data_IF_625700235869
#
_entry.id   IF_625700235869
#
_cell.length_a   1.000
_cell.length_b   1.000
_cell.length_c   1.000
_cell.angle_alpha   90.00
_cell.angle_beta   90.00
_cell.angle_gamma   90.00
#
_symmetry.space_group_name_H-M   'P 1'
#
loop_
_entity.id
_entity.type
_entity.pdbx_description
1 polymer ?
#
# COMPACT_ATOMS: atom_id res chain seq x y z
N UNK A 1 -72.30 46.77 -0.42
CA UNK A 1 -72.07 46.36 0.29
C UNK A 1 -71.16 47.45 1.41
N UNK A 2 -71.48 47.32 2.67
CA UNK A 2 -71.21 47.86 3.76
C UNK A 2 -69.89 47.37 4.84
N UNK A 3 -68.96 48.64 4.55
CA UNK A 3 -67.57 48.90 5.07
C UNK A 3 -67.59 47.85 6.36
N UNK A 4 -68.50 47.79 7.44
CA UNK A 4 -68.71 46.62 8.59
C UNK A 4 -68.72 45.11 8.11
N UNK A 5 -69.10 44.75 6.98
CA UNK A 5 -68.89 43.17 6.23
C UNK A 5 -67.43 43.05 5.54
N UNK A 6 -67.32 44.23 5.09
CA UNK A 6 -65.35 43.85 4.54
C UNK A 6 -64.60 43.70 5.86
N UNK A 7 -65.10 44.05 7.06
CA UNK A 7 -63.57 44.18 7.83
C UNK A 7 -63.79 42.65 8.21
N UNK A 8 -65.23 42.40 9.18
CA UNK A 8 -65.52 41.02 9.76
C UNK A 8 -64.91 39.77 8.50
N UNK A 9 -64.90 40.14 7.19
CA UNK A 9 -64.39 39.06 6.14
C UNK A 9 -62.96 39.25 5.85
N UNK A 10 -62.19 40.34 6.10
CA UNK A 10 -60.15 41.08 6.52
C UNK A 10 -60.18 40.15 8.09
N UNK A 11 -60.84 40.17 9.00
CA UNK A 11 -60.92 39.72 10.28
C UNK A 11 -60.55 38.33 10.08
N UNK A 12 -61.65 37.53 9.32
CA UNK A 12 -61.93 36.26 9.12
C UNK A 12 -61.04 35.79 8.31
N UNK A 13 -60.43 36.85 7.31
CA UNK A 13 -59.37 35.85 6.36
C UNK A 13 -58.32 36.03 7.35
N UNK A 14 -57.41 37.05 8.05
CA UNK A 14 -56.36 37.26 8.99
C UNK A 14 -55.95 35.92 10.10
N UNK A 15 -57.29 35.82 10.39
CA UNK A 15 -57.10 34.53 11.65
C UNK A 15 -57.35 32.79 10.52
N UNK A 16 -57.59 33.07 9.11
CA UNK A 16 -57.37 31.96 8.61
C UNK A 16 -55.98 31.95 8.25
N UNK A 17 -55.15 32.88 7.74
CA UNK A 17 -54.13 33.08 7.67
C UNK A 17 -53.05 32.76 8.87
N UNK A 18 -53.14 32.87 9.79
CA UNK A 18 -52.40 32.56 10.95
C UNK A 18 -52.84 31.22 11.58
N UNK A 19 -53.62 30.97 11.00
CA UNK A 19 -53.86 29.17 11.98
C UNK A 19 -52.99 28.53 10.43
N UNK A 20 -53.28 28.99 8.91
CA UNK A 20 -52.50 28.18 8.32
C UNK A 20 -50.93 28.22 8.33
N UNK A 21 -50.57 29.67 8.77
CA UNK A 21 -49.17 29.58 9.04
C UNK A 21 -48.67 28.49 10.19
N UNK A 22 -49.42 28.45 11.65
CA UNK A 22 -49.07 27.89 12.45
C UNK A 22 -49.44 26.50 12.05
N UNK A 23 -49.75 25.56 10.99
CA UNK A 23 -50.11 24.65 10.58
C UNK A 23 -48.76 24.33 9.70
N UNK A 24 -48.75 24.78 8.72
CA UNK A 24 -47.46 25.06 7.84
C UNK A 24 -46.08 24.75 8.82
N UNK A 25 -46.17 25.99 10.30
CA UNK A 25 -44.87 25.75 11.17
C UNK A 25 -44.52 24.41 11.94
N UNK A 26 -45.81 23.48 11.96
CA UNK A 26 -45.94 21.93 12.85
C UNK A 26 -45.66 21.25 11.58
N UNK A 27 -46.07 20.95 10.80
CA UNK A 27 -45.81 20.60 9.33
C UNK A 27 -44.36 20.29 9.07
N UNK A 28 -43.33 21.68 9.14
CA UNK A 28 -42.18 21.61 8.86
C UNK A 28 -41.52 21.15 10.10
N UNK A 29 -41.98 21.34 11.37
CA UNK A 29 -41.04 21.03 12.52
C UNK A 29 -41.33 19.33 12.13
N UNK A 30 -42.32 18.84 12.00
CA UNK A 30 -42.62 17.47 11.93
C UNK A 30 -41.90 17.08 11.01
N UNK A 31 -41.24 17.50 9.86
CA UNK A 31 -40.75 16.94 8.42
C UNK A 31 -38.87 16.93 9.01
N UNK A 32 -38.89 18.05 10.02
CA UNK A 32 -37.56 18.67 10.24
C UNK A 32 -37.11 17.28 11.39
N UNK A 33 -38.14 16.93 12.27
CA UNK A 33 -38.15 15.74 12.98
C UNK A 33 -37.98 14.52 12.57
N UNK A 34 -38.40 14.11 11.44
CA UNK A 34 -38.15 12.94 10.34
C UNK A 34 -36.81 13.07 9.91
N UNK A 35 -36.46 14.01 9.65
CA UNK A 35 -35.20 14.14 8.55
C UNK A 35 -34.21 13.80 10.14
N UNK A 36 -33.93 14.79 10.98
CA UNK A 36 -33.15 14.82 11.87
C UNK A 36 -33.10 13.04 12.52
N UNK A 37 -34.24 12.31 12.49
CA UNK A 37 -34.27 11.06 12.93
C UNK A 37 -34.07 10.10 12.00
N UNK A 38 -33.89 9.92 10.49
CA UNK A 38 -33.45 9.46 8.88
C UNK A 38 -31.57 9.67 9.63
N UNK A 39 -31.53 11.16 9.85
CA UNK A 39 -30.00 11.47 9.64
C UNK A 39 -29.11 10.94 10.98
N UNK A 40 -29.86 10.67 12.20
CA UNK A 40 -29.07 9.91 13.19
C UNK A 40 -28.98 8.25 13.10
N UNK A 41 -29.86 7.89 12.29
CA UNK A 41 -29.81 6.81 12.15
C UNK A 41 -28.91 6.24 11.09
N UNK A 42 -28.73 7.06 10.37
CA UNK A 42 -27.80 6.66 8.85
C UNK A 42 -25.76 6.97 9.71
N UNK A 43 -26.14 7.56 10.16
CA UNK A 43 -25.01 8.33 11.04
C UNK A 43 -24.88 7.05 12.84
N UNK A 44 -25.45 6.59 12.66
CA UNK A 44 -25.39 5.26 13.64
C UNK A 44 -25.04 4.53 12.76
N UNK A 45 -25.71 3.81 11.74
CA UNK A 45 -25.24 2.51 10.96
C UNK A 45 -23.90 2.83 10.65
N UNK A 46 -23.28 4.15 10.02
CA UNK A 46 -22.03 4.01 9.50
C UNK A 46 -20.91 4.45 10.61
N UNK A 47 -21.25 4.74 11.86
CA UNK A 47 -20.25 4.93 12.98
C UNK A 47 -19.82 2.93 13.45
N UNK A 48 -20.81 1.72 13.29
CA UNK A 48 -20.81 0.72 12.95
C UNK A 48 -20.29 0.26 12.24
N UNK A 49 -20.36 0.51 11.07
CA UNK A 49 -19.29 0.09 9.45
C UNK A 49 -18.04 0.67 10.24
N UNK A 50 -17.53 1.61 10.39
CA UNK A 50 -16.23 1.83 10.44
C UNK A 50 -15.58 1.20 11.95
N UNK A 51 -16.37 0.93 12.12
CA UNK A 51 -15.77 -0.19 13.45
C UNK A 51 -15.60 -1.23 13.08
N UNK A 52 -16.63 -2.06 12.43
CA UNK A 52 -16.41 -3.31 11.93
C UNK A 52 -15.36 -3.60 10.83
N UNK A 53 -15.01 -2.45 10.11
CA UNK A 53 -14.44 -1.70 8.98
C UNK A 53 -12.58 -2.31 9.39
N UNK A 54 -12.71 -1.53 10.65
CA UNK A 54 -11.13 -0.73 11.93
C UNK A 54 -11.01 -2.62 11.63
N UNK A 55 -11.83 -3.04 12.83
CA UNK A 55 -11.88 -4.37 13.41
C UNK A 55 -11.25 -5.38 12.00
N UNK A 56 -11.81 -5.53 10.82
CA UNK A 56 -11.74 -6.47 9.49
C UNK A 56 -10.38 -5.97 9.45
N UNK A 57 -10.15 -4.57 9.46
CA UNK A 57 -8.32 -4.33 8.41
C UNK A 57 -7.13 -4.81 10.06
N UNK A 58 -7.75 -4.68 10.39
CA UNK A 58 -6.47 -5.50 12.11
C UNK A 58 -6.22 -6.61 11.68
N UNK A 59 -7.26 -7.63 11.72
CA UNK A 59 -7.41 -8.89 12.03
C UNK A 59 -6.97 -9.52 11.00
N UNK A 60 -6.97 -8.95 9.46
CA UNK A 60 -6.79 -9.27 8.19
C UNK A 60 -5.17 -8.88 7.69
N UNK A 61 -4.67 -8.32 8.33
CA UNK A 61 -2.98 -7.67 8.07
C UNK A 61 -2.37 -9.08 7.08
N UNK A 62 -2.87 -10.16 8.09
CA UNK A 62 -1.65 -11.25 7.68
C UNK A 62 -2.66 -11.47 5.66
N UNK A 63 -3.02 -11.52 5.25
CA UNK A 63 -3.46 -11.99 3.76
C UNK A 63 -3.31 -11.22 2.90
N UNK A 64 -2.59 -10.05 3.11
CA UNK A 64 -1.97 -8.96 2.11
C UNK A 64 -0.57 -9.32 2.09
N UNK A 65 0.02 -9.55 0.75
CA UNK A 65 1.91 -9.38 1.00
C UNK A 65 1.82 -8.99 -0.41
N UNK A 66 2.91 -8.92 -0.76
CA UNK A 66 3.83 -8.51 -1.70
C UNK A 66 4.03 -9.91 -3.16
N UNK A 67 4.08 -9.70 -4.40
CA UNK A 67 4.45 -10.50 -5.10
C UNK A 67 6.28 -11.38 -4.69
N UNK A 68 6.30 -12.07 -5.06
CA UNK A 68 7.56 -13.54 -4.69
C UNK A 68 8.35 -12.18 -5.64
N UNK A 69 9.62 -11.51 -5.07
CA UNK A 69 10.53 -11.78 -5.77
C UNK A 69 11.84 -12.62 -6.49
N UNK A 70 11.82 -12.82 -7.79
CA UNK A 70 13.05 -14.04 -8.05
C UNK A 70 14.06 -13.49 -8.45
N UNK A 71 14.90 -13.16 -7.83
CA UNK A 71 16.14 -12.23 -7.95
C UNK A 71 17.32 -13.55 -8.85
N UNK A 72 16.76 -14.47 -8.91
CA UNK A 72 17.58 -15.16 -9.87
C UNK A 72 17.08 -14.52 -11.56
N UNK A 73 15.96 -14.67 -11.53
CA UNK A 73 15.18 -13.67 -13.17
C UNK A 73 16.17 -12.79 -13.61
N UNK A 74 16.30 -11.89 -12.27
CA UNK A 74 16.56 -10.40 -12.84
C UNK A 74 18.41 -10.53 -12.49
N UNK A 75 18.79 -11.59 -12.39
CA UNK A 75 20.13 -11.71 -12.66
C UNK A 75 20.50 -11.75 -13.88
N UNK A 76 19.92 -13.33 -14.40
CA UNK A 76 19.66 -13.63 -15.82
C UNK A 76 19.15 -12.48 -16.56
N UNK A 77 18.65 -11.62 -16.35
CA UNK A 77 18.31 -10.82 -17.70
C UNK A 77 19.00 -10.27 -18.69
N UNK A 78 19.03 -10.16 -19.82
CA UNK A 78 19.91 -10.00 -20.84
C UNK A 78 19.83 -8.63 -21.12
N UNK A 79 21.61 -8.04 -20.95
CA UNK A 79 21.87 -6.73 -21.18
C UNK A 79 20.91 -6.39 -22.64
N UNK A 80 20.48 -4.74 -22.25
CA UNK A 80 19.59 -4.20 -23.12
C UNK A 80 21.07 -3.77 -24.34
N UNK A 81 20.60 -4.33 -25.91
CA UNK A 81 21.21 -3.73 -26.69
C UNK A 81 21.76 -2.40 -27.35
N UNK A 82 22.92 -1.94 -27.19
CA UNK A 82 23.29 -0.99 -27.52
C UNK A 82 22.54 -0.49 -29.25
N UNK A 83 22.36 0.75 -29.03
CA UNK A 83 21.78 1.41 -30.28
C UNK A 83 22.54 1.26 -31.41
N UNK A 84 22.45 1.12 -32.43
CA UNK A 84 23.11 1.30 -33.83
C UNK A 84 22.72 2.70 -35.11
N UNK A 85 24.18 3.11 -35.79
CA UNK A 85 23.87 4.15 -35.71
C UNK A 85 23.01 3.49 -37.61
N UNK A 86 22.18 4.60 -38.08
CA UNK A 86 20.96 4.50 -39.07
C UNK A 86 21.34 5.49 -40.25
N UNK A 87 21.62 5.37 -40.97
CA UNK A 87 21.27 5.94 -41.98
C UNK A 87 20.49 6.13 -43.12
N UNK A 88 19.28 5.98 -42.59
CA UNK A 88 17.64 6.13 -43.42
C UNK A 88 17.30 7.32 -44.09
N UNK A 89 17.49 8.00 -43.06
CA UNK A 89 16.95 9.59 -43.42
C UNK A 89 17.77 10.32 -44.81
N UNK A 90 18.99 9.69 -44.45
CA UNK A 90 20.23 10.42 -45.61
C UNK A 90 19.97 10.11 -46.78
N UNK A 91 19.71 8.46 -46.78
CA UNK A 91 19.88 7.82 -47.88
C UNK A 91 18.26 8.01 -48.01
N UNK A 92 17.34 7.93 -48.05
CA UNK A 92 15.78 8.61 -48.77
C UNK A 92 16.36 10.01 -49.16
N UNK A 93 16.69 10.31 -48.34
CA UNK A 93 16.66 12.10 -49.09
C UNK A 93 17.67 12.18 -50.13
N UNK A 94 18.98 11.27 -50.07
CA UNK A 94 19.61 11.09 -51.46
C UNK A 94 19.13 10.77 -52.47
N UNK A 95 18.26 9.70 -52.29
CA UNK A 95 17.50 8.92 -53.18
C UNK A 95 16.57 10.23 -54.42
N UNK A 96 16.13 10.97 -53.24
CA UNK A 96 15.04 12.25 -53.69
C UNK A 96 15.98 13.32 -54.79
N UNK A 97 17.30 13.42 -54.22
CA UNK A 97 17.78 13.94 -54.98
C UNK A 97 18.68 13.07 -56.47
N UNK A 98 18.57 11.86 -56.23
CA UNK A 98 18.81 11.18 -58.09
C UNK A 98 17.98 10.95 -58.47
N UNK A 99 16.47 10.85 -57.59
CA UNK A 99 15.72 11.03 -58.90
C UNK A 99 15.32 11.86 -59.66
N UNK A 100 15.79 13.12 -58.90
CA UNK A 100 14.96 14.24 -59.38
C UNK A 100 15.29 14.80 -60.72
N UNK A 101 13.97 14.86 -61.97
CA UNK A 101 14.14 15.48 -62.92
C UNK A 101 13.55 16.59 -62.93
N UNK A 102 14.42 17.98 -63.75
CA UNK A 102 13.69 18.73 -63.56
C UNK A 102 12.17 18.95 -65.06
N UNK A 103 11.39 19.77 -64.45
CA UNK A 103 10.29 20.03 -65.14
C UNK A 103 10.14 21.17 -66.15
N UNK A 104 9.77 21.09 -67.16
CA UNK A 104 9.42 22.19 -68.53
C UNK A 104 9.34 23.24 -67.97
N UNK A 105 8.67 23.77 -66.78
CA UNK A 105 8.38 24.74 -66.25
C UNK A 105 9.56 25.63 -65.22
N UNK A 106 10.30 24.53 -64.95
CA UNK A 106 11.39 24.58 -64.10
C UNK A 106 12.17 25.24 -64.68
N UNK A 107 12.53 24.98 -65.46
CA UNK A 107 13.64 25.04 -66.57
C UNK A 107 13.62 26.49 -66.82
N UNK A 108 12.00 26.95 -67.27
CA UNK A 108 11.42 27.95 -67.92
C UNK A 108 11.40 29.08 -67.16
N UNK A 109 11.12 28.68 -65.86
CA UNK A 109 11.63 29.87 -64.77
C UNK A 109 12.94 29.72 -63.73
N UNK A 110 13.82 29.20 -64.17
CA UNK A 110 15.40 29.60 -63.81
C UNK A 110 14.73 28.70 -62.15
N UNK A 111 14.12 27.99 -61.75
CA UNK A 111 13.79 27.63 -60.21
C UNK A 111 14.90 25.94 -60.16
N UNK A 112 15.25 25.29 -61.07
CA UNK A 112 15.98 24.72 -61.06
C UNK A 112 17.17 24.75 -59.84
N UNK A 113 17.81 25.60 -59.88
CA UNK A 113 18.97 25.78 -58.53
C UNK A 113 18.39 25.59 -57.23
N UNK A 114 17.30 26.57 -56.70
CA UNK A 114 16.24 26.70 -55.84
C UNK A 114 16.09 25.12 -55.31
N UNK A 115 15.96 24.64 -56.71
CA UNK A 115 14.78 23.32 -56.42
C UNK A 115 15.96 22.39 -55.50
N UNK A 116 17.26 22.24 -56.95
CA UNK A 116 18.55 21.34 -56.19
C UNK A 116 19.05 21.56 -54.76
N UNK A 117 18.89 22.66 -54.40
CA UNK A 117 19.34 23.68 -53.22
C UNK A 117 18.52 22.89 -52.21
N UNK A 118 16.74 22.68 -52.15
CA UNK A 118 15.79 22.49 -51.18
C UNK A 118 16.07 20.83 -50.74
N UNK A 119 16.39 20.12 -52.01
CA UNK A 119 17.05 18.67 -51.77
C UNK A 119 18.06 18.42 -51.60
N UNK A 120 19.01 19.26 -51.59
CA UNK A 120 19.98 19.45 -50.80
C UNK A 120 20.14 19.56 -49.29
N UNK A 121 19.42 20.31 -49.13
CA UNK A 121 19.43 20.94 -47.52
C UNK A 121 17.96 19.39 -46.88
N UNK A 122 17.21 18.96 -47.47
CA UNK A 122 16.58 17.38 -47.41
C UNK A 122 17.87 16.69 -46.83
N UNK A 123 19.03 16.27 -47.50
CA UNK A 123 19.50 15.10 -47.31
C UNK A 123 20.89 15.91 -45.42
N UNK A 124 21.09 17.25 -45.56
CA UNK A 124 21.66 18.07 -44.51
C UNK A 124 20.40 17.33 -43.27
N UNK A 125 19.18 18.06 -43.65
CA UNK A 125 17.83 17.61 -42.54
C UNK A 125 18.04 15.99 -41.99
N UNK A 126 18.18 15.26 -43.21
CA UNK A 126 18.10 13.88 -43.15
C UNK A 126 19.23 13.20 -41.85
N UNK A 127 20.67 13.80 -42.26
CA UNK A 127 21.56 13.21 -41.87
C UNK A 127 21.51 14.07 -39.95
N UNK A 128 20.97 15.15 -40.01
CA UNK A 128 20.57 16.34 -38.64
C UNK A 128 19.67 14.88 -37.85
N UNK A 129 18.40 14.95 -38.20
CA UNK A 129 17.31 13.75 -37.58
C UNK A 129 17.96 11.80 -37.56
N UNK A 130 18.50 11.57 -38.66
CA UNK A 130 19.76 10.41 -38.16
C UNK A 130 20.66 10.64 -37.25
N UNK A 131 21.42 11.41 -36.66
CA UNK A 131 22.01 11.75 -35.85
C UNK A 131 21.36 12.20 -34.32
N UNK A 132 20.15 12.96 -34.44
CA UNK A 132 19.25 13.30 -33.70
C UNK A 132 18.53 12.11 -32.46
N UNK A 133 18.38 10.84 -33.72
CA UNK A 133 17.70 9.65 -33.52
C UNK A 133 18.79 8.85 -32.72
N UNK A 134 20.03 8.81 -33.36
CA UNK A 134 20.72 8.23 -32.75
C UNK A 134 21.41 8.65 -31.03
N UNK A 135 21.26 9.78 -31.21
CA UNK A 135 21.66 10.61 -29.59
C UNK A 135 20.41 10.16 -28.61
N UNK A 136 19.38 10.41 -29.51
CA UNK A 136 18.33 10.14 -28.08
C UNK A 136 18.21 8.41 -27.89
N UNK A 137 18.07 7.61 -28.69
CA UNK A 137 18.49 6.38 -28.28
C UNK A 137 19.78 5.67 -27.54
N UNK A 138 20.84 6.55 -27.97
CA UNK A 138 22.21 6.56 -27.03
C UNK A 138 21.65 7.05 -25.41
N UNK A 139 21.30 8.23 -25.27
CA UNK A 139 21.29 8.57 -23.53
C UNK A 139 20.02 7.24 -23.46
N UNK A 140 19.07 7.48 -23.91
CA UNK A 140 17.88 5.95 -23.48
C UNK A 140 18.49 4.66 -23.27
N UNK A 141 19.37 3.83 -23.84
CA UNK A 141 20.20 3.22 -23.24
C UNK A 141 21.20 3.04 -22.59
N UNK A 142 21.95 4.08 -22.39
CA UNK A 142 22.95 4.69 -21.27
C UNK A 142 21.83 4.15 -20.05
N UNK A 143 20.71 5.19 -19.72
CA UNK A 143 19.79 4.88 -18.73
C UNK A 143 19.86 3.40 -18.68
N UNK A 144 18.99 3.24 -19.63
CA UNK A 144 18.31 1.64 -19.31
C UNK A 144 19.60 0.52 -19.03
N UNK A 145 20.52 0.69 -19.61
CA UNK A 145 22.35 -0.37 -19.07
C UNK A 145 22.52 0.11 -17.77
N UNK A 146 22.60 1.41 -17.10
CA UNK A 146 22.98 1.86 -15.68
C UNK A 146 21.86 1.09 -14.65
N UNK A 147 20.35 0.93 -14.89
CA UNK A 147 19.66 0.50 -14.28
C UNK A 147 19.93 -1.35 -14.37
N UNK A 148 19.84 -1.79 -15.46
CA UNK A 148 20.74 -3.18 -15.55
C UNK A 148 21.54 -3.24 -14.85
N UNK A 149 22.92 -3.02 -14.85
CA UNK A 149 23.93 -3.08 -13.98
C UNK A 149 23.46 -3.21 -12.41
N UNK A 150 22.34 -1.82 -12.16
CA UNK A 150 22.68 -1.86 -11.05
C UNK A 150 21.53 -3.11 -10.08
N UNK A 151 20.52 -3.59 -10.75
CA UNK A 151 19.74 -4.50 -10.41
C UNK A 151 20.17 -5.83 -10.59
N UNK A 152 21.07 -5.98 -11.50
CA UNK A 152 22.26 -7.20 -11.77
C UNK A 152 23.02 -7.37 -10.53
N UNK A 153 23.77 -5.98 -10.07
CA UNK A 153 24.88 -6.17 -8.93
C UNK A 153 24.05 -6.59 -7.35
N UNK A 154 22.91 -5.84 -7.85
CA UNK A 154 22.08 -6.21 -6.13
C UNK A 154 21.73 -7.59 -6.54
N UNK A 155 20.76 -7.91 -7.06
CA UNK A 155 20.64 -9.56 -7.39
C UNK A 155 21.62 -10.55 -7.03
N UNK A 156 22.91 -9.94 -7.42
CA UNK A 156 23.94 -11.08 -7.46
C UNK A 156 23.52 -10.53 -6.15
N UNK A 157 24.20 -9.85 -5.08
CA UNK A 157 24.80 -9.89 -4.16
C UNK A 157 23.23 -10.04 -2.97
N UNK A 158 22.42 -9.95 -3.13
CA UNK A 158 21.37 -10.72 -2.15
C UNK A 158 21.58 -12.08 -2.48
N UNK A 159 21.86 -13.09 -3.57
CA UNK A 159 21.81 -13.99 -3.85
C UNK A 159 23.36 -14.57 -2.76
N UNK A 160 24.00 -13.95 -2.78
CA UNK A 160 25.59 -14.22 -2.34
C UNK A 160 24.99 -13.92 -0.65
N UNK A 161 23.88 -13.51 -0.04
CA UNK A 161 23.52 -13.26 1.35
C UNK A 161 24.09 -11.38 1.80
N UNK A 162 24.49 -11.17 0.90
CA UNK A 162 24.78 -9.31 1.48
C UNK A 162 24.12 -9.27 2.32
N UNK A 163 24.24 -8.42 3.84
CA UNK A 163 23.38 -8.19 4.89
C UNK A 163 23.08 -6.44 4.08
N UNK A 164 23.62 -6.00 3.55
CA UNK A 164 23.53 -4.85 3.28
C UNK A 164 22.42 -4.57 1.90
N UNK A 165 23.17 -5.32 0.86
CA UNK A 165 22.03 -5.85 -0.08
C UNK A 165 20.71 -6.03 0.26
N UNK A 166 20.54 -6.99 0.81
CA UNK A 166 18.64 -7.45 1.42
C UNK A 166 18.49 -6.03 2.53
N UNK A 167 19.00 -5.16 3.10
CA UNK A 167 18.59 -3.60 3.53
C UNK A 167 18.14 -3.43 2.65
N UNK A 168 18.96 -2.73 1.63
CA UNK A 168 18.92 -1.82 0.67
C UNK A 168 17.83 -2.15 -0.50
N UNK A 169 17.63 -3.39 -0.81
CA UNK A 169 16.59 -4.07 -1.21
C UNK A 169 14.78 -3.29 -0.68
N UNK A 170 14.86 -4.14 1.30
CA UNK A 170 13.70 -3.56 2.16
C UNK A 170 13.33 -2.37 1.73
N UNK A 171 14.55 -1.46 1.87
CA UNK A 171 13.87 0.03 2.11
C UNK A 171 13.51 0.29 0.37
N UNK A 172 14.12 -0.25 -0.52
CA UNK A 172 13.47 0.27 -2.30
C UNK A 172 12.21 0.05 -2.56
N UNK A 173 11.84 -1.63 -1.62
CA UNK A 173 10.39 -1.80 -1.85
C UNK A 173 9.46 -1.27 -0.76
N UNK A 174 10.06 -0.73 0.17
CA UNK A 174 8.97 -0.51 1.32
C UNK A 174 7.96 -1.39 1.34
N UNK A 175 7.72 -2.76 2.15
CA UNK A 175 7.14 -3.82 1.58
C UNK A 175 5.76 -3.56 3.22
N UNK A 176 6.00 -2.49 3.74
CA UNK A 176 5.93 -2.32 5.60
C UNK A 176 5.48 -0.69 5.79
N UNK A 177 4.77 -0.69 4.56
CA UNK A 177 4.24 1.02 4.23
C UNK A 177 3.06 1.05 5.16
N UNK A 178 1.93 -0.21 5.32
CA UNK A 178 0.57 -0.36 6.04
C UNK A 178 0.78 -0.81 7.17
N UNK A 179 1.46 -0.96 7.77
CA UNK A 179 2.01 -1.84 9.02
C UNK A 179 2.57 -0.78 9.69
N UNK A 180 3.28 0.55 9.00
CA UNK A 180 4.00 1.83 9.92
C UNK A 180 2.94 2.61 10.04
N UNK A 181 2.09 2.86 9.12
CA UNK A 181 0.82 3.52 9.23
C UNK A 181 -0.48 3.17 10.51
N UNK A 182 -0.16 1.80 10.74
CA UNK A 182 -0.93 1.36 12.11
C UNK A 182 0.13 2.01 13.48
N UNK A 183 1.01 2.70 13.29
CA UNK A 183 2.02 3.38 14.00
C UNK A 183 3.49 2.17 14.66
N UNK A 184 3.34 1.36 13.96
CA UNK A 184 4.12 0.56 14.43
C UNK A 184 5.61 1.00 13.49
N UNK A 185 6.46 0.40 14.35
CA UNK A 185 8.09 0.36 14.02
C UNK A 185 8.39 -0.84 13.91
N UNK A 186 9.62 -0.87 13.00
CA UNK A 186 10.32 -1.98 12.77
C UNK A 186 11.72 -1.65 12.88
N UNK A 187 12.19 -2.85 13.07
CA UNK A 187 13.88 -2.83 13.27
C UNK A 187 14.40 -4.12 12.64
N UNK A 188 15.39 -3.86 11.48
CA UNK A 188 15.27 -5.10 10.75
C UNK A 188 17.43 -5.41 11.42
N UNK A 189 17.94 -6.66 11.28
CA UNK A 189 18.97 -7.19 11.52
C UNK A 189 19.51 -8.05 10.99
N UNK A 190 20.29 -8.55 10.58
CA UNK A 190 21.02 -10.00 9.59
C UNK A 190 21.86 -10.02 11.07
N UNK A 191 21.40 -11.41 11.38
CA UNK A 191 23.11 -12.05 11.98
C UNK A 191 24.01 -12.87 11.41
N UNK A 192 25.15 -12.87 12.09
CA UNK A 192 26.53 -13.17 11.57
C UNK A 192 26.22 -14.37 10.32
N UNK A 193 25.33 -15.27 10.95
CA UNK A 193 24.99 -17.03 9.96
C UNK A 193 23.84 -16.38 9.34
N UNK A 194 23.78 -15.28 8.77
CA UNK A 194 22.85 -15.04 7.34
C UNK A 194 21.03 -14.62 7.78
N UNK A 195 21.14 -15.29 9.27
CA UNK A 195 19.35 -15.50 9.69
C UNK A 195 18.95 -13.53 9.32
N UNK A 196 17.61 -13.46 9.01
CA UNK A 196 16.99 -12.13 9.33
C UNK A 196 16.08 -12.11 10.29
N UNK A 197 16.44 -11.40 10.84
CA UNK A 197 15.29 -10.90 11.65
C UNK A 197 15.06 -9.43 12.07
N UNK A 198 13.17 -9.42 12.06
CA UNK A 198 13.07 -7.99 12.08
C UNK A 198 12.75 -8.09 13.66
N UNK A 199 12.03 -7.41 14.55
CA UNK A 199 11.60 -6.14 15.33
C UNK A 199 10.09 -5.28 14.77
N UNK A 200 9.38 -5.54 15.76
CA UNK A 200 7.81 -5.16 15.56
C UNK A 200 7.56 -4.66 16.87
N UNK A 201 7.59 -3.07 16.58
CA UNK A 201 7.29 -2.55 17.63
C UNK A 201 5.34 -2.18 17.28
N UNK A 202 4.58 -3.34 18.19
CA UNK A 202 3.39 -2.98 17.89
C UNK A 202 2.20 -2.22 18.08
N UNK A 203 2.51 -1.34 19.16
CA UNK A 203 1.28 -0.62 20.48
C UNK A 203 0.15 -1.00 20.21
N UNK A 204 -0.01 -1.85 20.06
CA UNK A 204 -1.73 -2.51 20.06
C UNK A 204 -2.51 -2.02 21.34
N UNK A 205 -2.23 -1.37 22.13
CA UNK A 205 -3.08 -0.45 23.20
C UNK A 205 -3.64 0.62 22.58
N UNK A 206 -2.69 1.49 21.35
CA UNK A 206 -3.80 2.62 20.85
C UNK A 206 -4.31 2.04 19.48
N UNK A 207 -3.73 0.63 18.61
CA UNK A 207 -4.72 0.58 17.13
C UNK A 207 -6.04 -0.22 17.96
N UNK A 208 -6.13 -1.10 19.12
CA UNK A 208 -7.08 -1.91 19.18
C UNK A 208 -8.63 -0.50 19.70
N UNK A 209 -9.77 -0.50 19.08
CA UNK A 209 -10.79 0.07 19.90
C UNK A 209 -10.95 -0.64 21.85
N UNK A 210 -11.29 1.03 22.38
CA UNK A 210 -11.65 -0.06 23.86
C UNK A 210 -12.83 -0.50 24.40
N UNK A 211 -13.92 0.02 23.67
CA UNK A 211 -15.63 0.27 23.49
C UNK A 211 -15.86 -0.39 21.95
N UNK A 212 -16.89 -1.01 21.73
CA UNK A 212 -17.70 -1.94 20.85
C UNK A 212 -18.79 -1.18 20.65
N UNK A 213 -19.08 -0.58 19.49
CA UNK A 213 -20.15 -0.23 18.76
C UNK A 213 -21.41 -1.25 18.03
N UNK A 214 -22.80 -1.10 18.37
CA UNK A 214 -23.13 -2.30 17.39
C UNK A 214 -24.80 -1.25 17.92
N UNK A 215 -25.80 -1.81 16.99
CA UNK A 215 -26.88 -1.50 16.59
C UNK A 215 -28.27 -1.72 17.63
N UNK A 216 -28.90 -1.01 18.17
CA UNK A 216 -30.22 -1.77 19.19
C UNK A 216 -30.84 -2.07 17.80
N UNK A 217 -32.00 -2.74 18.39
CA UNK A 217 -33.21 -3.52 17.29
C UNK A 217 -33.83 -1.89 16.84
N UNK A 218 -33.96 -0.87 17.75
CA UNK A 218 -34.34 0.25 17.23
C UNK A 218 -33.55 1.12 16.04
N UNK A 219 -32.34 1.09 15.89
CA UNK A 219 -31.29 1.42 14.77
C UNK A 219 -30.47 2.56 15.52
N UNK A 220 -30.93 2.72 17.00
CA UNK A 220 -30.19 3.89 17.91
C UNK A 220 -28.84 2.89 17.85
N UNK A 221 -27.21 3.82 17.80
CA UNK A 221 -25.99 3.26 18.21
C UNK A 221 -26.15 2.94 19.76
N UNK A 222 -25.31 1.80 19.96
CA UNK A 222 -25.17 1.14 21.17
C UNK A 222 -23.49 1.32 21.37
N UNK A 223 -22.79 2.19 22.25
CA UNK A 223 -21.68 1.86 22.69
C UNK A 223 -21.60 1.10 24.14
N UNK A 224 -20.61 0.55 24.14
CA UNK A 224 -20.40 -0.72 25.38
C UNK A 224 -18.61 -0.52 25.84
N UNK A 225 -18.13 -0.21 27.03
CA UNK A 225 -16.72 -0.65 26.83
C UNK A 225 -16.75 -2.22 26.94
N UNK A 226 -15.42 -2.36 25.82
CA UNK A 226 -15.16 -3.88 25.55
C UNK A 226 -14.62 -4.60 27.07
N UNK A 227 -15.39 -5.73 27.13
CA UNK A 227 -14.57 -6.66 27.82
C UNK A 227 -13.15 -6.36 27.62
N UNK A 228 -12.24 -6.95 28.94
CA UNK A 228 -11.11 -7.16 28.38
C UNK A 228 -10.57 -8.61 27.90
N UNK A 229 -11.43 -9.78 28.09
CA UNK A 229 -11.14 -10.67 27.73
C UNK A 229 -10.93 -10.82 25.86
N UNK A 230 -12.14 -9.94 25.77
CA UNK A 230 -12.62 -9.43 24.12
C UNK A 230 -11.28 -8.70 23.55
N UNK A 231 -11.13 -7.61 24.27
CA UNK A 231 -9.73 -6.55 23.80
C UNK A 231 -8.56 -7.75 23.76
N UNK A 232 -8.20 -8.63 24.50
CA UNK A 232 -6.91 -9.25 24.99
C UNK A 232 -7.24 -10.23 23.70
N UNK A 233 -8.24 -11.25 23.47
CA UNK A 233 -8.27 -12.08 22.35
C UNK A 233 -8.05 -11.02 20.96
N UNK A 234 -8.53 -9.81 20.12
CA UNK A 234 -8.70 -9.24 19.47
C UNK A 234 -6.76 -8.60 19.17
N UNK A 235 -6.48 -8.23 20.14
CA UNK A 235 -4.70 -8.09 20.53
C UNK A 235 -3.90 -9.60 20.08
N UNK A 236 -4.02 -10.45 20.70
CA UNK A 236 -3.51 -11.63 20.43
C UNK A 236 -3.75 -11.82 18.64
N UNK A 237 -5.05 -11.78 17.79
CA UNK A 237 -4.90 -12.20 16.60
C UNK A 237 -4.09 -10.83 15.78
N UNK A 238 -4.56 -9.38 16.34
CA UNK A 238 -3.30 -8.46 15.57
C UNK A 238 -2.53 -8.91 15.88
N UNK A 239 -1.42 -9.19 16.86
CA UNK A 239 -0.30 -8.99 16.91
C UNK A 239 0.70 -10.24 16.16
N UNK A 240 -0.45 -11.63 16.23
CA UNK A 240 0.26 -12.73 15.48
C UNK A 240 0.14 -12.64 13.67
N UNK A 241 -1.24 -11.65 13.32
CA UNK A 241 -1.44 -11.26 11.88
C UNK A 241 -0.49 -9.96 11.16
N UNK A 242 0.15 -9.12 12.17
CA UNK A 242 1.27 -8.93 11.78
C UNK A 242 2.59 -9.46 11.43
N UNK A 243 2.80 -10.18 12.73
CA UNK A 243 3.97 -11.04 12.28
C UNK A 243 3.98 -12.04 11.28
N UNK A 244 3.06 -12.81 10.73
CA UNK A 244 2.35 -13.69 9.60
C UNK A 244 2.65 -12.62 8.12
N UNK A 245 2.37 -11.37 8.48
CA UNK A 245 2.27 -10.31 7.38
C UNK A 245 4.28 -9.81 7.24
N UNK A 246 4.98 -9.80 8.10
CA UNK A 246 6.05 -9.37 7.86
C UNK A 246 7.01 -10.16 7.55
N UNK A 247 6.67 -11.74 7.97
CA UNK A 247 7.23 -12.92 7.64
C UNK A 247 7.37 -13.02 6.30
N UNK A 248 5.79 -13.34 6.12
CA UNK A 248 5.59 -13.52 4.46
C UNK A 248 5.98 -12.49 3.32
N UNK A 249 6.31 -11.01 3.80
CA UNK A 249 6.78 -9.85 2.83
C UNK A 249 8.20 -10.33 2.88
N UNK A 250 9.01 -10.44 4.30
CA UNK A 250 10.02 -11.02 3.87
C UNK A 250 10.44 -11.90 3.41
N UNK A 251 9.92 -13.36 3.47
CA UNK A 251 9.84 -14.19 2.52
C UNK A 251 9.30 -13.81 0.77
N UNK A 252 8.66 -13.37 0.67
CA UNK A 252 8.31 -12.82 -0.97
C UNK A 252 9.88 -12.40 -1.62
N UNK A 253 10.33 -11.28 -0.50
CA UNK A 253 11.28 -10.40 -1.10
C UNK A 253 12.58 -10.92 -1.08
N UNK A 254 12.93 -11.57 0.01
CA UNK A 254 14.40 -11.97 0.72
C UNK A 254 14.68 -13.71 0.15
N UNK A 255 15.36 -13.90 -0.63
CA UNK A 255 16.15 -15.57 -0.87
C UNK A 255 15.84 -16.29 0.25
N UNK A 256 15.78 -15.63 1.51
CA UNK A 256 16.00 -16.48 2.31
C UNK A 256 14.85 -18.03 2.63
N UNK A 257 15.26 -18.87 3.36
CA UNK A 257 14.19 -20.09 3.29
C UNK A 257 13.58 -19.83 5.16
N UNK A 258 14.45 -19.33 5.83
CA UNK A 258 13.67 -18.58 7.20
C UNK A 258 13.79 -17.24 7.75
N UNK A 259 12.93 -16.61 8.33
CA UNK A 259 12.73 -15.62 8.89
C UNK A 259 12.61 -15.47 10.35
N UNK A 260 13.72 -14.59 11.24
CA UNK A 260 12.83 -14.56 12.69
C UNK A 260 11.99 -13.22 12.94
N UNK A 261 10.86 -13.26 13.24
CA UNK A 261 10.14 -11.92 14.17
C UNK A 261 9.55 -11.76 14.97
N UNK A 262 10.12 -10.88 15.59
CA UNK A 262 9.86 -10.27 17.13
C UNK A 262 8.75 -9.30 17.06
N UNK A 263 7.77 -9.36 18.09
CA UNK A 263 7.01 -8.45 17.99
C UNK A 263 7.19 -8.25 19.73
N UNK A 264 7.31 -6.64 19.96
CA UNK A 264 7.83 -5.74 20.66
C UNK A 264 6.46 -5.05 21.08
N UNK A 265 5.97 -5.29 22.48
CA UNK A 265 4.80 -4.19 22.84
C UNK A 265 5.27 -3.70 24.41
N UNK A 266 4.36 -2.74 25.21
CA UNK A 266 4.23 -1.80 25.90
C UNK A 266 4.00 -2.81 27.16
N UNK A 267 4.77 -3.81 27.63
CA UNK A 267 3.73 -4.41 28.88
C UNK A 267 4.15 -3.86 30.11
N UNK A 268 3.15 -4.70 31.85
CA UNK A 268 3.96 -4.68 32.77
C UNK A 268 5.22 -5.99 32.86
N UNK A 269 6.71 -4.92 33.23
CA UNK A 269 7.90 -5.99 33.60
C UNK A 269 7.39 -5.89 35.60
N UNK A 270 6.86 -7.43 35.66
CA UNK A 270 6.90 -8.24 36.88
C UNK A 270 7.85 -7.44 37.93
N UNK A 271 9.02 -7.51 37.20
CA UNK A 271 10.77 -7.64 38.23
C UNK A 271 10.30 -6.00 38.64
N UNK A 272 10.03 -4.92 37.93
CA UNK A 272 10.23 -3.79 37.91
C UNK A 272 9.02 -2.53 38.32
N UNK A 273 8.02 -3.23 38.04
CA UNK A 273 6.74 -3.02 37.90
C UNK A 273 6.56 -1.74 37.04
N UNK A 274 6.82 -1.47 36.30
CA UNK A 274 6.97 -0.70 35.12
C UNK A 274 6.72 -0.94 33.43
N UNK A 275 5.98 -0.04 33.06
CA UNK A 275 5.38 -0.44 31.56
C UNK A 275 6.76 -0.19 30.86
N UNK A 276 7.14 -1.70 29.82
CA UNK A 276 8.77 -1.76 29.62
C UNK A 276 8.36 -1.98 28.17
N UNK A 277 9.12 -1.93 26.93
CA UNK A 277 8.50 -2.20 25.29
C UNK A 277 9.50 -3.72 25.54
N UNK A 278 8.91 -4.61 25.98
CA UNK A 278 9.60 -6.21 25.92
C UNK A 278 8.63 -7.08 24.79
N UNK A 279 9.81 -8.18 24.47
CA UNK A 279 9.06 -8.67 23.06
C UNK A 279 7.89 -9.75 23.97
N UNK A 280 7.25 -9.78 23.19
CA UNK A 280 5.57 -10.85 23.57
C UNK A 280 5.72 -12.15 23.06
N UNK A 281 5.79 -11.71 21.52
CA UNK A 281 5.93 -12.92 20.50
C UNK A 281 7.52 -12.90 20.05
N UNK A 282 8.01 -14.29 19.77
CA UNK A 282 8.72 -14.54 18.88
C UNK A 282 8.62 -15.92 17.82
N UNK A 283 9.15 -15.63 16.60
CA UNK A 283 8.90 -16.76 15.85
C UNK A 283 9.86 -16.87 14.89
N UNK A 284 10.10 -18.36 14.40
CA UNK A 284 10.94 -18.33 13.11
C UNK A 284 9.93 -19.00 12.07
N UNK A 285 9.67 -18.11 10.93
CA UNK A 285 9.07 -18.48 10.03
C UNK A 285 9.83 -19.11 8.54
N UNK A 286 9.38 -20.27 8.75
CA UNK A 286 9.89 -21.11 7.60
C UNK A 286 9.23 -20.82 6.19
N UNK A 287 9.87 -20.98 5.14
CA UNK A 287 9.34 -20.55 3.79
C UNK A 287 8.48 -22.21 3.44
N UNK A 288 8.71 -23.12 4.04
CA UNK A 288 8.14 -24.24 3.17
C UNK A 288 6.91 -24.40 4.04
N UNK A 289 6.98 -23.94 5.63
CA UNK A 289 5.72 -24.27 6.07
C UNK A 289 4.89 -23.14 5.79
N UNK A 290 5.20 -21.73 5.65
CA UNK A 290 4.13 -20.66 5.22
C UNK A 290 3.90 -20.51 3.93
N UNK A 291 4.47 -21.21 2.81
CA UNK A 291 3.65 -22.17 1.45
C UNK A 291 2.63 -22.98 1.45
N UNK A 292 2.18 -23.89 2.77
CA UNK A 292 1.22 -25.01 3.11
C UNK A 292 0.20 -24.37 3.71
N UNK A 293 -0.14 -22.82 4.19
CA UNK A 293 -0.84 -22.45 5.19
C UNK A 293 -2.02 -21.62 3.95
N UNK A 294 -3.41 -21.94 4.28
CA UNK A 294 -4.36 -21.21 3.96
C UNK A 294 -4.51 -20.30 4.48
N UNK A 295 -3.90 -18.99 4.01
CA UNK A 295 -3.65 -17.83 5.07
C UNK A 295 -5.01 -17.26 5.14
N UNK A 296 -6.07 -17.11 4.41
CA UNK A 296 -7.61 -16.34 3.71
C UNK A 296 -8.50 -17.21 4.94
N UNK A 297 -8.18 -18.34 5.48
CA UNK A 297 -8.82 -19.08 6.51
C UNK A 297 -8.41 -19.50 7.98
N UNK A 298 -7.09 -19.24 8.11
CA UNK A 298 -6.46 -19.61 9.26
C UNK A 298 -7.15 -18.29 10.60
N UNK A 299 -7.03 -18.77 11.64
CA UNK A 299 -6.95 -17.92 12.71
C UNK A 299 -5.00 -17.57 12.80
N UNK A 300 -4.76 -16.43 13.02
CA UNK A 300 -3.48 -15.98 13.30
C UNK A 300 -2.39 -16.31 14.19
N UNK A 301 -3.45 -16.40 15.35
CA UNK A 301 -2.90 -17.40 16.81
C UNK A 301 -2.84 -18.51 17.17
N UNK A 302 -3.97 -19.18 16.41
CA UNK A 302 -3.56 -20.31 16.18
C UNK A 302 -2.59 -21.30 15.12
N UNK A 303 -2.26 -19.88 13.96
CA UNK A 303 -1.30 -20.31 13.03
C UNK A 303 0.36 -20.49 13.83
N UNK A 304 0.55 -19.71 14.62
CA UNK A 304 1.72 -20.09 15.24
C UNK A 304 2.02 -20.98 15.65
N UNK A 305 1.14 -22.44 16.04
CA UNK A 305 1.26 -23.74 16.39
C UNK A 305 2.32 -24.39 15.01
N UNK A 306 2.56 -24.09 13.91
CA UNK A 306 2.76 -24.58 12.96
C UNK A 306 4.86 -24.20 12.93
N UNK A 307 5.01 -22.95 13.60
CA UNK A 307 6.17 -22.67 13.90
C UNK A 307 6.95 -22.36 14.74
N UNK A 308 8.59 -23.08 15.17
CA UNK A 308 9.12 -22.79 16.04
C UNK A 308 8.70 -21.14 16.47
N UNK A 309 7.89 -21.16 17.68
CA UNK A 309 7.46 -19.59 18.69
C UNK A 309 8.11 -19.86 19.91
N UNK A 310 8.25 -18.79 20.38
CA UNK A 310 7.76 -18.33 21.81
C UNK A 310 6.80 -17.42 21.96
N UNK A 311 5.59 -17.81 22.91
CA UNK A 311 4.41 -17.05 23.13
C UNK A 311 3.93 -17.14 24.70
N UNK A 312 3.52 -16.21 25.42
CA UNK A 312 3.18 -16.52 26.11
C UNK A 312 1.53 -15.74 26.51
N UNK A 313 0.24 -16.30 26.50
CA UNK A 313 -0.55 -15.38 26.43
C UNK A 313 -1.80 -15.83 27.53
N UNK A 314 -2.44 -15.31 28.10
CA UNK A 314 -3.72 -15.31 29.14
C UNK A 314 -4.80 -14.77 28.84
N UNK A 315 -5.99 -15.10 28.46
CA UNK A 315 -7.40 -14.47 27.81
C UNK A 315 -7.65 -13.02 28.76
N UNK A 316 -7.43 -13.22 30.27
CA UNK A 316 -7.58 -12.40 31.25
C UNK A 316 -6.19 -11.46 31.38
N UNK A 317 -5.63 -11.64 31.18
CA UNK A 317 -4.14 -10.48 31.11
C UNK A 317 -3.49 -10.41 30.19
N UNK A 318 -4.08 -10.71 28.96
CA UNK A 318 -3.21 -10.88 27.35
C UNK A 318 -1.91 -11.32 27.52
N UNK A 319 -0.70 -10.93 26.71
CA UNK A 319 0.69 -10.96 26.48
C UNK A 319 1.34 -11.31 27.76
N UNK A 320 2.28 -11.57 28.07
CA UNK A 320 3.31 -11.88 29.08
C UNK A 320 5.29 -11.94 27.90
N UNK A 321 5.52 -11.01 28.83
CA UNK A 321 7.32 -11.00 28.29
C UNK A 321 7.57 -12.67 27.98
N UNK A 322 8.12 -12.67 26.95
CA UNK A 322 9.09 -14.11 26.75
C UNK A 322 10.71 -14.06 26.46
N UNK A 323 11.66 -15.13 25.88
CA UNK A 323 12.55 -14.87 25.53
C UNK A 323 12.46 -14.77 23.98
N UNK A 324 13.37 -14.17 23.33
CA UNK A 324 13.79 -14.03 21.94
C UNK A 324 14.19 -14.92 21.84
N UNK A 325 14.18 -15.71 20.27
CA UNK A 325 14.46 -17.12 19.83
C UNK A 325 15.71 -16.72 19.31
N UNK A 326 16.31 -17.81 20.04
CA UNK A 326 18.09 -17.76 19.42
C UNK A 326 18.37 -17.76 18.18
N UNK A 327 18.24 -16.87 17.36
CA UNK A 327 18.85 -16.89 15.97
C UNK A 327 20.05 -18.40 14.96
N UNK A 328 21.19 -18.34 16.66
CA UNK A 328 22.15 -19.36 16.14
C UNK A 328 21.74 -21.07 16.22
N UNK A 329 20.18 -21.27 16.63
CA UNK A 329 19.70 -22.46 16.69
C UNK A 329 19.37 -23.03 15.34
N UNK A 330 19.15 -21.96 14.32
CA UNK A 330 18.42 -22.00 13.31
C UNK A 330 19.71 -21.61 11.99
N UNK A 331 20.49 -21.37 12.12
CA UNK A 331 21.69 -21.43 11.50
C UNK A 331 22.50 -22.90 10.83
N UNK A 332 21.89 -22.74 9.21
CA UNK A 332 22.66 -23.84 9.16
C UNK A 332 24.12 -23.94 8.93
N UNK A 333 24.47 -25.27 9.51
CA UNK A 333 25.86 -25.43 9.95
C UNK A 333 26.45 -25.71 8.50
N UNK A 334 27.10 -24.26 7.86
CA UNK A 334 27.84 -24.19 6.65
C UNK A 334 28.76 -25.37 5.96
#
# INVERSE_FOLDING_TARGET
MGWKGTVRSLQASARRSERNAHRRQRDLERQSKEYARMEALEQAAYEVDVYENHLEVILSMHKECGETVRWGTLLSKLEPKAPQKSDRYEQMATQDVIRYRPNFWSRLFKLEARQRAALQLKVEAGQAEDSNRYQAALTEWENTHSEWVQDRDLAKRILDGDRQAKLDAIEAFEPFNEISLLGSAIHMTVHEHGIFESRLSIHGSDVIPTEIKSLLKSGKLSTKAMPIGRFNDLHQDYVCSCALRVGRELLALLPDDLVIVTAMDNVLNGATGHMEELPILSVAFSRSTMSTLNLDAIDPSDAMKNFVHNMSFKKTNGFAPVAVLDATRFAVSA
#
